data_IF_145167359690
#
_entry.id   IF_145167359690
#
_cell.length_a   1.000
_cell.length_b   1.000
_cell.length_c   1.000
_cell.angle_alpha   90.00
_cell.angle_beta   90.00
_cell.angle_gamma   90.00
#
_symmetry.space_group_name_H-M   'P 1'
#
loop_
_entity.id
_entity.type
_entity.pdbx_description
1 polymer ?
#
# COMPACT_ATOMS: atom_id res chain seq x y z
N UNK A 1 -18.13 -17.18 15.90
CA UNK A 1 -17.41 -17.06 15.98
C UNK A 1 -16.98 -16.58 15.71
N UNK A 2 -16.73 -16.32 15.39
CA UNK A 2 -15.97 -15.36 15.85
C UNK A 2 -15.04 -14.98 15.38
N UNK A 3 -16.08 -15.00 14.37
CA UNK A 3 -14.90 -14.11 14.25
C UNK A 3 -14.13 -13.60 14.68
N UNK A 4 -12.94 -13.57 14.38
CA UNK A 4 -11.83 -13.02 15.06
C UNK A 4 -11.74 -11.47 14.42
N UNK A 5 -11.65 -10.80 15.65
CA UNK A 5 -11.48 -9.67 15.30
C UNK A 5 -9.84 -9.39 14.90
N UNK A 6 -9.49 -9.34 15.63
CA UNK A 6 -7.83 -9.72 15.24
C UNK A 6 -7.59 -10.04 14.15
N UNK A 7 -8.20 -10.44 13.61
CA UNK A 7 -7.96 -11.18 12.20
C UNK A 7 -8.18 -9.86 11.01
N UNK A 8 -8.60 -8.82 11.79
CA UNK A 8 -8.98 -7.69 11.05
C UNK A 8 -7.92 -7.46 10.22
N UNK A 9 -8.62 -7.40 8.67
CA UNK A 9 -7.45 -7.61 7.90
C UNK A 9 -6.76 -6.45 7.69
N UNK A 10 -5.33 -6.40 7.77
CA UNK A 10 -4.15 -5.28 8.15
C UNK A 10 -4.28 -5.68 6.61
N UNK A 11 -3.91 -6.87 5.93
CA UNK A 11 -3.46 -7.37 5.06
C UNK A 11 -4.14 -7.96 4.42
N UNK A 12 -4.46 -7.79 2.67
CA UNK A 12 -5.28 -8.43 1.89
C UNK A 12 -4.35 -8.72 0.35
N UNK A 13 -5.60 -9.26 -0.43
CA UNK A 13 -4.53 -10.03 -1.68
C UNK A 13 -3.99 -8.90 -2.79
N UNK A 14 -4.70 -8.16 -2.26
CA UNK A 14 -4.07 -6.99 -3.28
C UNK A 14 -4.60 -5.54 -3.02
N UNK A 15 -4.04 -4.53 -3.44
CA UNK A 15 -4.02 -3.32 -2.83
C UNK A 15 -4.43 -2.30 -3.73
N UNK A 16 -4.62 -0.89 -3.87
CA UNK A 16 -4.81 0.27 -4.18
C UNK A 16 -3.58 0.84 -3.77
N UNK A 17 -2.84 1.40 -4.30
CA UNK A 17 -1.43 2.23 -3.90
C UNK A 17 -1.66 3.23 -2.98
N UNK A 18 -2.59 4.03 -2.69
CA UNK A 18 -3.33 4.34 -1.27
C UNK A 18 -3.68 3.47 -0.28
N UNK A 19 -4.50 2.43 -0.62
CA UNK A 19 -4.30 1.63 1.00
C UNK A 19 -3.27 0.98 1.28
N UNK A 20 -2.49 0.43 0.15
CA UNK A 20 -1.28 0.00 0.64
C UNK A 20 -0.43 1.09 1.18
N UNK A 21 0.21 2.54 0.76
CA UNK A 21 0.47 3.59 1.71
C UNK A 21 0.24 3.84 2.92
N UNK A 22 -1.53 3.41 3.06
CA UNK A 22 -1.86 3.95 4.87
C UNK A 22 -1.56 2.73 5.03
N UNK A 23 -1.43 1.35 4.75
CA UNK A 23 -0.66 0.24 5.83
C UNK A 23 0.47 0.63 5.97
N UNK A 24 1.35 1.07 5.32
CA UNK A 24 2.85 0.88 4.98
C UNK A 24 3.13 2.23 6.64
N UNK A 25 2.30 2.68 6.54
CA UNK A 25 2.71 4.59 7.64
C UNK A 25 2.08 4.41 8.49
N UNK A 26 0.90 2.98 9.20
CA UNK A 26 0.07 2.85 9.96
C UNK A 26 -0.64 3.38 10.69
N UNK A 27 -1.31 4.21 9.60
CA UNK A 27 -2.49 4.68 9.20
C UNK A 27 -4.09 3.78 9.37
N UNK A 28 -4.18 2.79 9.09
CA UNK A 28 -5.05 1.97 8.96
C UNK A 28 -6.76 2.23 9.45
N UNK A 29 -6.25 2.87 10.96
CA UNK A 29 -7.71 3.57 11.54
C UNK A 29 -8.05 4.63 11.08
N UNK A 30 -7.57 5.46 10.04
CA UNK A 30 -7.94 6.79 9.58
C UNK A 30 -8.28 6.56 7.62
N UNK A 31 -8.13 5.08 7.40
CA UNK A 31 -8.36 4.87 6.03
C UNK A 31 -9.68 4.99 5.38
N UNK A 32 -10.82 5.18 5.89
CA UNK A 32 -12.25 5.86 5.35
C UNK A 32 -12.20 7.57 5.41
N UNK A 33 -11.77 8.21 6.28
CA UNK A 33 -11.56 9.68 6.42
C UNK A 33 -10.47 9.75 4.77
N UNK A 34 -9.25 9.00 4.75
CA UNK A 34 -8.21 9.63 3.57
C UNK A 34 -8.96 8.98 2.34
N UNK A 35 -9.33 7.96 2.56
CA UNK A 35 -9.78 7.24 0.89
C UNK A 35 -11.63 8.12 0.52
N UNK A 36 -11.94 9.13 1.70
CA UNK A 36 -13.06 9.55 1.31
C UNK A 36 -12.81 11.07 1.00
N UNK A 37 -11.33 11.45 0.72
CA UNK A 37 -10.63 12.71 0.67
C UNK A 37 -9.72 12.87 -0.48
N UNK A 38 -10.03 11.62 -1.36
CA UNK A 38 -8.85 11.61 -2.15
C UNK A 38 -9.68 11.68 -4.36
N UNK A 39 -9.21 13.15 -4.74
CA UNK A 39 -10.16 13.19 -5.45
C UNK A 39 -9.27 12.57 -6.93
N UNK A 40 -8.28 12.24 -6.76
CA UNK A 40 -7.31 11.51 -7.77
C UNK A 40 -5.88 10.58 -7.10
N UNK A 41 -5.83 9.74 -7.80
CA UNK A 41 -5.48 8.42 -7.02
C UNK A 41 -3.59 8.82 -6.92
N UNK A 42 -3.81 9.83 -7.87
CA UNK A 42 -1.29 10.54 -7.69
C UNK A 42 -1.70 11.42 -7.03
N UNK A 43 -2.78 12.37 -7.03
CA UNK A 43 -2.86 13.92 -6.28
C UNK A 43 -3.47 13.60 -4.91
N UNK A 44 -2.27 13.69 -4.14
CA UNK A 44 -3.18 13.14 -2.38
C UNK A 44 -2.93 14.94 -1.75
N UNK A 45 -4.52 15.41 -0.94
CA UNK A 45 -4.58 16.38 -0.38
C UNK A 45 -3.48 16.28 0.79
N UNK A 46 -3.14 17.81 0.99
CA UNK A 46 -2.93 18.03 2.36
C UNK A 46 -4.00 17.76 3.56
N UNK A 47 -3.64 17.03 4.59
CA UNK A 47 -4.51 16.76 5.72
C UNK A 47 -3.56 16.62 7.01
N UNK A 48 -3.64 18.33 7.68
CA UNK A 48 -2.92 18.52 8.88
C UNK A 48 -3.76 17.68 9.73
N UNK A 49 -4.44 17.16 9.84
CA UNK A 49 -4.71 17.01 11.06
C UNK A 49 -4.65 15.04 11.10
N UNK A 50 -3.99 14.87 10.07
CA UNK A 50 -3.84 13.33 9.95
C UNK A 50 -2.41 13.07 10.42
N UNK A 51 -2.14 12.11 11.56
CA UNK A 51 -0.55 12.18 12.16
C UNK A 51 0.06 11.45 11.10
N UNK A 52 1.47 11.61 10.91
CA UNK A 52 2.22 10.98 10.10
C UNK A 52 1.96 10.79 8.16
N UNK A 53 0.85 12.18 8.09
CA UNK A 53 0.40 12.48 6.70
C UNK A 53 1.59 12.22 5.36
N UNK A 54 2.79 12.70 6.14
CA UNK A 54 3.80 13.04 4.91
C UNK A 54 4.33 12.29 5.14
N UNK A 55 4.47 11.02 5.86
CA UNK A 55 5.11 9.32 4.89
C UNK A 55 4.11 8.84 4.56
N UNK A 56 3.12 9.01 4.62
CA UNK A 56 1.81 8.36 3.47
C UNK A 56 2.08 8.73 2.31
N UNK A 57 2.15 9.45 2.39
CA UNK A 57 2.15 10.69 0.92
C UNK A 57 3.59 10.02 0.12
N UNK A 58 4.54 9.95 1.41
CA UNK A 58 5.83 9.18 0.28
C UNK A 58 5.99 8.30 0.12
N UNK A 59 5.30 7.33 0.56
CA UNK A 59 4.99 6.10 0.64
C UNK A 59 3.98 5.59 -0.75
N UNK A 60 3.34 6.56 -0.78
CA UNK A 60 2.71 6.61 -2.14
C UNK A 60 3.36 6.71 -3.49
N UNK A 61 4.17 7.91 -3.22
CA UNK A 61 4.98 8.23 -4.40
C UNK A 61 5.70 7.27 -4.42
N UNK A 62 6.16 6.51 -3.48
CA UNK A 62 7.44 5.39 -3.88
C UNK A 62 6.65 4.48 -4.20
N UNK A 63 5.54 3.88 -4.14
CA UNK A 63 4.82 3.03 -5.12
C UNK A 63 4.28 2.81 -6.27
N UNK A 64 4.05 3.88 -6.60
CA UNK A 64 4.13 4.74 -8.10
C UNK A 64 5.37 4.66 -9.20
N UNK A 65 6.01 5.41 -8.06
CA UNK A 65 7.21 5.10 -9.03
C UNK A 65 7.92 3.54 -8.80
N UNK A 66 8.25 2.99 -8.23
CA UNK A 66 7.76 1.84 -8.88
C UNK A 66 7.19 0.82 -9.88
N UNK A 67 5.80 1.08 -10.08
CA UNK A 67 4.75 0.95 -11.23
C UNK A 67 5.74 1.40 -12.27
N UNK A 68 5.91 2.56 -12.44
CA UNK A 68 6.78 3.22 -13.71
C UNK A 68 8.03 3.02 -13.89
N UNK A 69 8.41 2.51 -12.86
CA UNK A 69 9.97 2.14 -13.19
C UNK A 69 10.09 0.77 -13.68
N UNK A 70 8.68 -0.02 -13.92
CA UNK A 70 8.68 -1.75 -13.68
C UNK A 70 9.43 -2.20 -13.26
N UNK A 71 9.39 -2.15 -11.72
CA UNK A 71 9.72 -2.80 -10.46
C UNK A 71 8.64 -3.41 -9.92
N UNK A 72 7.50 -3.06 -10.04
CA UNK A 72 6.37 -3.28 -9.32
C UNK A 72 5.12 -4.05 -10.39
N UNK A 73 4.69 -4.66 -10.28
CA UNK A 73 3.93 -5.09 -11.47
C UNK A 73 2.44 -5.03 -10.41
N UNK A 74 1.49 -4.64 -11.98
CA UNK A 74 0.19 -3.67 -11.54
C UNK A 74 -0.70 -4.36 -12.47
N UNK A 75 -2.25 -4.41 -11.60
CA UNK A 75 -3.54 -4.29 -12.93
C UNK A 75 -4.25 -3.72 -12.57
N UNK A 76 -5.65 -4.29 -12.54
CA UNK A 76 -6.77 -4.32 -11.86
C UNK A 76 -7.60 -5.29 -11.34
N UNK A 77 -8.08 -4.77 -10.21
CA UNK A 77 -8.68 -5.92 -8.97
C UNK A 77 -7.70 -6.92 -8.96
N UNK A 78 -6.77 -7.11 -8.93
CA UNK A 78 -5.62 -8.22 -8.13
C UNK A 78 -5.13 -9.43 -9.66
N UNK A 79 -5.76 -8.79 -10.91
CA UNK A 79 -5.42 -9.47 -11.81
C UNK A 79 -4.29 -8.50 -12.73
N UNK A 80 -2.85 -8.85 -12.87
CA UNK A 80 -1.53 -8.41 -13.08
C UNK A 80 -2.26 -7.90 -14.76
N UNK A 81 -1.92 -6.84 -15.08
CA UNK A 81 -1.99 -6.42 -16.57
C UNK A 81 -1.08 -5.68 -17.01
N UNK A 82 -0.17 -5.34 -16.15
CA UNK A 82 0.48 -3.71 -16.46
C UNK A 82 0.15 -2.85 -17.53
N UNK A 83 -0.74 -2.48 -17.85
CA UNK A 83 -1.36 -1.49 -18.77
C UNK A 83 -1.06 0.04 -17.84
N UNK A 84 -0.55 0.66 -18.85
CA UNK A 84 0.00 2.05 -18.27
C UNK A 84 -1.16 3.03 -18.08
N UNK A 85 -2.56 2.50 -19.11
CA UNK A 85 -3.50 3.49 -18.72
C UNK A 85 -3.92 3.07 -17.44
N UNK A 86 -3.62 2.17 -16.95
CA UNK A 86 -4.25 1.89 -15.31
C UNK A 86 -3.45 2.93 -14.28
N UNK A 87 -2.28 3.32 -14.70
CA UNK A 87 -2.06 4.33 -13.75
C UNK A 87 -2.38 5.41 -13.00
N UNK A 88 -3.33 5.75 -13.88
CA UNK A 88 -3.91 7.28 -12.87
C UNK A 88 -5.88 6.40 -13.41
N UNK A 89 -5.93 5.20 -13.06
CA UNK A 89 -7.23 4.75 -12.51
C UNK A 89 -7.57 4.68 -11.67
N UNK A 90 -8.68 4.69 -11.20
CA UNK A 90 -9.04 4.15 -9.43
C UNK A 90 -9.10 2.95 -9.02
N UNK A 91 -8.88 1.91 -10.27
CA UNK A 91 -9.17 0.70 -10.70
C UNK A 91 -7.89 0.04 -10.31
N UNK A 92 -6.76 0.68 -10.57
CA UNK A 92 -5.09 0.49 -10.44
C UNK A 92 -5.03 -0.69 -9.18
N UNK A 93 -4.24 -1.78 -8.73
CA UNK A 93 -4.44 -2.27 -8.11
C UNK A 93 -2.77 -3.31 -7.87
N UNK A 94 -2.24 -3.39 -6.96
CA UNK A 94 -0.39 -3.88 -6.74
C UNK A 94 -1.40 -5.29 -5.91
N UNK A 95 -0.70 -6.65 -6.38
CA UNK A 95 -0.41 -7.89 -5.30
C UNK A 95 -0.07 -7.95 -4.17
N UNK A 96 -0.56 -8.35 -2.90
CA UNK A 96 0.10 -8.34 -1.87
C UNK A 96 1.55 -8.45 -2.03
N UNK A 97 1.27 -10.37 -3.30
CA UNK A 97 2.89 -10.68 -2.89
C UNK A 97 3.98 -10.28 -3.73
N UNK A 98 3.18 -8.92 -4.25
CA UNK A 98 4.66 -8.70 -5.64
C UNK A 98 4.89 -7.56 -4.32
N UNK A 99 4.07 -6.76 -3.99
CA UNK A 99 4.45 -5.69 -2.94
C UNK A 99 5.53 -5.86 -1.85
N UNK A 100 5.37 -6.97 -1.63
CA UNK A 100 6.42 -8.09 -0.84
C UNK A 100 7.38 -7.77 -0.82
N UNK A 101 7.24 -8.33 -2.44
CA UNK A 101 8.79 -9.05 -3.25
C UNK A 101 9.71 -7.44 -3.18
N UNK A 102 8.69 -6.49 -4.23
CA UNK A 102 9.40 -5.47 -4.22
C UNK A 102 10.01 -4.34 -2.69
N UNK A 103 9.20 -4.70 -1.97
CA UNK A 103 9.68 -3.67 -1.04
C UNK A 103 10.70 -4.90 -0.06
N UNK A 104 10.67 -5.76 -0.48
CA UNK A 104 12.14 -7.03 0.20
C UNK A 104 13.25 -6.49 -0.61
N UNK A 105 13.22 -6.11 -1.88
CA UNK A 105 14.30 -5.67 -2.71
C UNK A 105 14.67 -4.25 -3.07
N UNK A 106 13.39 -3.41 -2.26
CA UNK A 106 14.06 -1.94 -2.42
C UNK A 106 14.18 -1.04 -1.47
N UNK A 107 13.90 -1.80 -0.07
CA UNK A 107 13.45 -0.71 0.93
C UNK A 107 13.57 -1.91 2.13
N UNK A 108 14.63 -2.84 2.11
CA UNK A 108 14.90 -3.85 3.03
C UNK A 108 14.67 -3.83 4.40
N UNK A 109 15.00 -2.80 4.74
CA UNK A 109 14.67 -2.21 6.06
C UNK A 109 13.28 -1.71 6.27
N UNK A 110 12.54 -1.69 5.40
CA UNK A 110 11.78 -1.66 5.58
C UNK A 110 10.17 -2.81 5.95
N UNK A 111 9.80 -3.05 7.22
CA UNK A 111 9.15 -3.90 7.61
C UNK A 111 7.59 -4.16 7.97
N UNK A 112 6.92 -3.43 7.21
CA UNK A 112 5.76 -3.21 7.88
C UNK A 112 4.70 -4.39 8.04
N UNK A 113 4.21 -4.33 8.78
CA UNK A 113 3.27 -5.65 9.88
C UNK A 113 1.88 -6.15 9.24
N UNK A 114 1.78 -5.21 7.62
CA UNK A 114 0.76 -5.77 7.21
C UNK A 114 1.44 -6.81 5.61
N UNK A 115 2.78 -6.82 5.59
CA UNK A 115 3.77 -7.57 4.26
C UNK A 115 4.24 -8.43 5.74
N UNK A 116 4.60 -8.63 6.43
CA UNK A 116 5.74 -8.92 7.11
C UNK A 116 5.25 -10.05 8.21
N UNK A 117 5.56 -11.13 8.83
CA UNK A 117 5.34 -11.50 9.98
C UNK A 117 5.96 -11.12 10.64
N UNK A 118 5.42 -10.99 12.27
CA UNK A 118 6.17 -11.14 13.10
C UNK A 118 7.63 -11.47 13.37
N UNK A 119 7.67 -12.78 12.67
CA UNK A 119 9.13 -13.64 12.73
C UNK A 119 9.41 -13.01 11.44
N UNK A 120 8.91 -12.52 10.86
CA UNK A 120 9.80 -12.03 9.62
C UNK A 120 10.17 -10.84 9.88
N UNK A 121 9.54 -9.77 10.55
CA UNK A 121 10.00 -8.77 11.79
C UNK A 121 11.32 -9.08 12.36
N UNK A 122 11.40 -10.06 13.31
CA UNK A 122 12.39 -9.73 14.05
C UNK A 122 13.50 -10.62 13.88
N UNK A 123 13.24 -11.63 13.09
CA UNK A 123 14.62 -12.17 12.47
C UNK A 123 15.54 -11.47 11.68
N UNK A 124 15.16 -10.10 11.12
CA UNK A 124 15.76 -9.31 10.10
C UNK A 124 17.02 -9.09 11.44
N UNK A 125 18.80 -9.00 10.23
CA UNK A 125 19.65 -8.93 11.53
C UNK A 125 19.82 -7.35 11.70
#
# INVERSE_FOLDING_TARGET
MHENKNDAPTSKVFYRPIEAAIRWAGLLRYEAVIVASIASPRCLPQMLDCPRWNECRLYSERIYDGILNAELPFGKNGITLNDPDLVSSLDLTVRHVDLKRWMRQHYPEQRPSFLFSRSERIAHP
#
